data_IF_573173689241
#
_entry.id   IF_573173689241
#
_cell.length_a   1.000
_cell.length_b   1.000
_cell.length_c   1.000
_cell.angle_alpha   90.00
_cell.angle_beta   90.00
_cell.angle_gamma   90.00
#
_symmetry.space_group_name_H-M   'P 1'
#
loop_
_entity.id
_entity.type
_entity.pdbx_description
1 polymer ?
#
# COMPACT_ATOMS: atom_id res chain seq x y z
N UNK A 1 -11.52 -5.17 3.34
CA UNK A 1 -10.71 -5.02 1.75
C UNK A 1 -9.75 -5.98 1.68
N UNK A 2 -9.48 -6.22 0.51
CA UNK A 2 -8.89 -7.83 -0.11
C UNK A 2 -7.50 -6.95 0.02
N UNK A 3 -6.47 -7.73 -0.32
CA UNK A 3 -5.22 -7.89 0.25
C UNK A 3 -4.48 -7.18 -1.18
N UNK A 4 -3.74 -6.16 -0.96
CA UNK A 4 -3.25 -5.91 -2.09
C UNK A 4 -2.21 -6.50 -2.93
N UNK A 5 -2.02 -6.27 -4.22
CA UNK A 5 -0.48 -6.82 -5.31
C UNK A 5 -0.39 -5.64 -5.96
N UNK A 6 1.17 -5.44 -5.99
CA UNK A 6 1.83 -4.77 -6.34
C UNK A 6 1.83 -5.76 -8.35
N UNK A 7 1.37 -4.66 -9.15
CA UNK A 7 1.50 -4.90 -10.38
C UNK A 7 2.56 -4.04 -10.86
N UNK A 8 3.26 -4.63 -12.25
CA UNK A 8 4.04 -4.06 -13.32
C UNK A 8 3.26 -4.03 -14.66
N UNK A 9 2.12 -2.86 -14.92
CA UNK A 9 1.43 -3.21 -16.29
C UNK A 9 2.14 -2.09 -17.07
N UNK A 10 2.63 -2.99 -18.46
CA UNK A 10 3.15 -2.61 -19.42
C UNK A 10 1.64 -1.98 -20.59
N UNK A 11 1.95 -1.20 -21.43
CA UNK A 11 0.82 -1.05 -22.31
C UNK A 11 1.87 0.12 -23.45
N UNK A 12 0.65 0.05 -24.81
CA UNK A 12 0.96 1.02 -25.52
C UNK A 12 0.05 1.52 -26.04
N UNK A 13 0.39 2.66 -27.10
CA UNK A 13 -0.86 3.09 -28.24
C UNK A 13 -0.54 1.43 -29.34
N UNK A 14 -2.04 1.65 -30.17
CA UNK A 14 -2.16 0.74 -31.59
C UNK A 14 -1.10 1.39 -32.28
N UNK A 15 -0.14 -0.11 -32.56
CA UNK A 15 0.42 0.78 -33.75
C UNK A 15 -0.35 1.18 -35.25
N UNK A 16 0.23 2.39 -35.88
CA UNK A 16 -0.45 2.84 -36.94
C UNK A 16 0.55 2.72 -37.80
N UNK A 17 0.37 3.15 -39.21
CA UNK A 17 1.19 3.47 -40.81
C UNK A 17 2.15 4.83 -39.99
N UNK A 18 1.56 5.37 -39.10
CA UNK A 18 1.81 7.17 -39.13
C UNK A 18 3.57 6.94 -37.71
N UNK A 19 3.03 5.60 -37.00
CA UNK A 19 3.91 5.38 -35.49
C UNK A 19 3.82 4.07 -35.64
N UNK A 20 4.69 2.97 -36.17
CA UNK A 20 4.46 1.64 -36.45
C UNK A 20 5.13 1.37 -35.42
N UNK A 21 6.54 1.95 -34.53
CA UNK A 21 6.81 1.52 -33.23
C UNK A 21 6.15 2.41 -31.95
N UNK A 22 5.21 2.75 -31.39
CA UNK A 22 4.52 3.38 -30.53
C UNK A 22 5.26 3.22 -29.10
N UNK A 23 5.41 4.47 -28.33
CA UNK A 23 6.23 4.16 -27.02
C UNK A 23 5.78 3.64 -26.20
N UNK A 24 6.67 2.74 -25.46
CA UNK A 24 5.87 1.59 -24.64
C UNK A 24 5.63 2.35 -22.70
N UNK A 25 5.19 2.43 -22.05
CA UNK A 25 4.48 2.61 -21.17
C UNK A 25 4.05 1.86 -20.10
N UNK A 26 5.21 2.13 -19.33
CA UNK A 26 5.17 0.84 -17.77
C UNK A 26 5.05 1.83 -16.23
N UNK A 27 3.60 0.97 -15.83
CA UNK A 27 3.00 1.48 -14.50
C UNK A 27 3.64 0.61 -13.68
N UNK A 28 4.03 1.13 -12.26
CA UNK A 28 3.65 0.47 -11.05
C UNK A 28 2.63 0.57 -10.06
N UNK A 29 1.56 -0.17 -10.24
CA UNK A 29 0.37 0.20 -9.12
C UNK A 29 0.34 -1.07 -7.92
N UNK A 30 -0.61 -0.78 -7.13
CA UNK A 30 -1.15 -1.70 -5.76
C UNK A 30 -2.49 -1.52 -6.37
N UNK A 31 -2.96 -3.01 -6.01
CA UNK A 31 -4.07 -3.07 -6.46
C UNK A 31 -5.38 -4.76 -5.93
N UNK A 32 -6.24 -5.03 -5.83
CA UNK A 32 -6.51 -6.25 -5.34
C UNK A 32 -6.65 -6.96 -6.40
N UNK A 33 -6.63 -7.12 -7.72
CA UNK A 33 -6.34 -8.37 -8.39
C UNK A 33 -5.87 -7.62 -9.93
N UNK A 34 -5.58 -8.30 -10.91
CA UNK A 34 -5.41 -7.73 -12.09
C UNK A 34 -6.13 -6.75 -12.95
N UNK A 35 -7.67 -7.13 -12.75
CA UNK A 35 -8.55 -6.20 -13.76
C UNK A 35 -8.51 -4.97 -13.30
N UNK A 36 -8.35 -5.14 -11.93
CA UNK A 36 -8.58 -3.60 -11.28
C UNK A 36 -7.02 -2.74 -11.53
N UNK A 37 -5.95 -3.48 -11.88
CA UNK A 37 -4.88 -3.35 -12.22
C UNK A 37 -4.79 -2.46 -13.32
N UNK A 38 -5.20 -3.52 -14.06
CA UNK A 38 -5.76 -2.38 -15.88
C UNK A 38 -6.64 -1.71 -16.31
N UNK A 39 -7.43 -1.62 -15.27
CA UNK A 39 -8.77 -0.13 -15.02
C UNK A 39 -7.72 1.10 -14.63
N UNK A 40 -6.89 0.65 -13.41
CA UNK A 40 -6.21 1.75 -13.04
C UNK A 40 -5.08 2.30 -14.16
N UNK A 41 -4.52 1.46 -14.83
CA UNK A 41 -3.55 1.69 -15.52
C UNK A 41 -4.04 2.87 -16.85
N UNK A 42 -4.83 2.34 -17.35
CA UNK A 42 -5.69 3.00 -18.62
C UNK A 42 -6.40 4.84 -17.74
N UNK A 43 -7.07 4.68 -16.62
CA UNK A 43 -7.21 5.44 -15.68
C UNK A 43 -6.27 6.82 -16.00
N UNK A 44 -4.63 6.59 -15.44
CA UNK A 44 -3.59 7.02 -15.19
C UNK A 44 -2.84 7.64 -16.73
N UNK A 45 -3.07 6.48 -17.61
CA UNK A 45 -2.45 6.98 -18.99
C UNK A 45 -3.39 8.11 -19.96
N UNK A 46 -4.44 8.01 -19.29
CA UNK A 46 -5.57 8.79 -20.13
C UNK A 46 -5.29 9.95 -19.79
N UNK A 47 -4.82 10.26 -18.42
CA UNK A 47 -4.34 11.46 -17.83
C UNK A 47 -3.25 11.95 -18.48
N UNK A 48 -2.21 11.30 -18.21
CA UNK A 48 -1.28 12.07 -18.50
C UNK A 48 -0.88 11.89 -19.95
N UNK A 49 -0.97 10.89 -20.56
CA UNK A 49 -0.73 10.94 -21.95
C UNK A 49 -1.40 10.49 -23.12
N UNK A 50 -2.98 11.20 -22.72
CA UNK A 50 -3.90 11.08 -23.72
C UNK A 50 -4.32 9.78 -24.37
N UNK A 51 -3.60 8.68 -24.02
CA UNK A 51 -3.81 7.65 -24.55
C UNK A 51 -5.31 6.61 -24.04
N UNK A 52 -6.25 6.30 -24.57
CA UNK A 52 -7.86 5.29 -24.57
C UNK A 52 -7.38 4.33 -24.47
N UNK A 53 -8.29 3.23 -23.37
CA UNK A 53 -8.12 1.74 -23.78
C UNK A 53 -8.78 1.17 -25.50
N UNK A 54 -9.16 2.05 -26.27
CA UNK A 54 -9.57 1.67 -27.28
C UNK A 54 -8.62 1.56 -28.29
N UNK A 55 -7.96 2.56 -28.18
CA UNK A 55 -6.91 3.33 -29.16
C UNK A 55 -5.20 2.73 -28.41
N UNK A 56 -5.47 1.97 -27.24
CA UNK A 56 -3.98 1.13 -27.15
C UNK A 56 -4.20 -0.27 -26.63
N UNK A 57 -3.30 -1.15 -26.61
CA UNK A 57 -2.86 -2.16 -25.60
C UNK A 57 -1.93 -2.60 -24.57
N UNK A 58 -2.27 -3.78 -23.82
CA UNK A 58 -1.42 -3.78 -22.83
C UNK A 58 -0.88 -4.88 -23.24
N UNK A 59 0.29 -4.99 -22.83
CA UNK A 59 1.68 -5.92 -23.67
C UNK A 59 1.63 -6.72 -22.58
N UNK A 60 1.65 -6.59 -21.62
CA UNK A 60 2.51 -7.30 -20.45
C UNK A 60 1.60 -7.00 -19.04
N UNK A 61 0.71 -7.91 -17.89
CA UNK A 61 0.33 -7.47 -16.77
C UNK A 61 2.04 -8.43 -15.73
N UNK A 62 2.56 -8.04 -15.08
CA UNK A 62 3.25 -8.80 -14.54
C UNK A 62 3.07 -8.49 -12.64
N UNK A 63 2.90 -9.77 -11.88
CA UNK A 63 2.52 -9.66 -10.46
C UNK A 63 4.19 -9.53 -9.88
N UNK A 64 4.19 -8.48 -9.13
CA UNK A 64 5.76 -8.21 -8.72
C UNK A 64 5.93 -8.95 -6.81
N UNK A 65 6.53 -9.62 -6.97
CA UNK A 65 6.81 -9.98 -5.27
C UNK A 65 7.80 -9.21 -4.54
N UNK A 66 8.32 -8.89 -3.21
CA UNK A 66 8.73 -8.67 -2.47
C UNK A 66 9.97 -9.73 -2.40
N UNK A 67 11.29 -9.39 -2.16
CA UNK A 67 12.56 -10.44 -2.72
C UNK A 67 12.77 -10.51 -1.72
N UNK A 68 12.50 -10.47 -0.02
CA UNK A 68 12.70 -10.57 1.07
C UNK A 68 11.87 -10.47 2.09
N UNK A 69 10.26 -11.13 1.94
CA UNK A 69 9.14 -10.92 2.76
C UNK A 69 9.29 -11.66 4.15
N UNK A 70 10.26 -11.95 4.50
CA UNK A 70 10.85 -11.87 6.23
C UNK A 70 11.64 -10.93 6.86
N UNK A 71 12.12 -10.16 5.95
CA UNK A 71 12.83 -8.71 6.61
C UNK A 71 11.89 -7.33 6.91
N UNK A 72 12.08 -7.30 7.97
CA UNK A 72 11.44 -5.64 8.37
C UNK A 72 11.97 -4.59 7.54
N UNK A 73 11.41 -3.97 7.23
CA UNK A 73 11.96 -2.48 5.87
C UNK A 73 10.98 -1.46 6.44
N UNK A 74 12.13 -0.23 6.45
CA UNK A 74 10.84 0.84 6.58
C UNK A 74 10.46 1.52 5.05
N UNK A 75 9.50 1.76 4.63
CA UNK A 75 9.03 2.02 3.85
C UNK A 75 8.24 3.95 3.69
N UNK A 76 9.15 4.49 2.94
CA UNK A 76 8.38 6.13 2.12
C UNK A 76 7.08 5.76 1.25
N UNK A 77 6.37 6.25 1.59
CA UNK A 77 5.06 6.39 0.77
C UNK A 77 4.77 7.74 0.07
N UNK A 78 4.81 8.29 -1.34
CA UNK A 78 4.47 9.68 -1.68
C UNK A 78 3.59 9.48 -1.95
N UNK A 79 2.12 10.36 -1.52
CA UNK A 79 1.00 9.93 -2.37
C UNK A 79 0.64 11.55 -2.64
N UNK A 80 -0.20 11.52 -3.12
CA UNK A 80 -1.41 12.66 -3.85
C UNK A 80 -2.99 11.59 -3.06
N UNK A 81 -3.29 12.99 -2.73
CA UNK A 81 -4.71 12.26 -2.27
C UNK A 81 -5.29 13.82 -2.32
N UNK A 82 -7.18 13.73 -2.73
CA UNK A 82 -8.22 14.36 -2.84
C UNK A 82 -9.10 14.57 -1.74
N UNK A 83 -9.23 16.16 -0.87
CA UNK A 83 -9.45 16.18 0.46
C UNK A 83 -11.16 16.45 -0.26
N UNK A 84 -12.12 17.04 1.18
CA UNK A 84 -12.84 17.81 0.73
C UNK A 84 -13.03 19.01 -0.08
N UNK A 85 -11.43 20.11 0.18
CA UNK A 85 -11.23 21.01 -0.25
C UNK A 85 -10.58 21.26 -1.38
N UNK A 86 -9.64 20.08 -1.59
CA UNK A 86 -8.70 19.75 -2.97
C UNK A 86 -7.76 19.15 -2.94
N UNK A 87 -6.83 18.53 -3.50
CA UNK A 87 -5.59 17.96 -3.71
C UNK A 87 -4.52 18.42 -3.04
N UNK A 88 -4.35 17.21 -1.78
CA UNK A 88 -2.53 17.42 -1.31
C UNK A 88 -1.48 16.21 -1.44
N UNK A 89 -0.30 16.96 -1.66
CA UNK A 89 0.52 15.82 -1.38
C UNK A 89 1.23 15.52 -0.33
N UNK A 90 1.35 14.38 -0.05
CA UNK A 90 1.82 13.59 1.50
C UNK A 90 2.82 12.47 1.42
N UNK A 91 3.72 12.77 2.29
CA UNK A 91 4.76 11.68 2.82
C UNK A 91 4.52 11.64 4.08
N UNK A 92 4.52 9.26 4.06
CA UNK A 92 3.85 8.84 5.23
C UNK A 92 5.38 7.68 5.33
N UNK A 93 5.38 7.55 6.06
CA UNK A 93 6.46 6.30 6.61
C UNK A 93 5.80 5.21 7.26
N UNK A 94 6.62 3.75 6.67
CA UNK A 94 5.30 2.69 7.31
C UNK A 94 6.88 1.71 7.53
N UNK A 95 6.95 0.80 8.60
CA UNK A 95 7.52 -0.19 9.27
C UNK A 95 7.48 -1.62 8.84
N UNK A 96 7.31 -2.28 7.73
CA UNK A 96 7.03 -3.95 7.31
C UNK A 96 7.47 -4.87 6.74
N UNK A 97 7.09 -5.58 6.55
CA UNK A 97 7.62 -6.26 5.51
C UNK A 97 8.00 -6.57 4.09
N UNK A 98 6.73 -6.26 3.60
CA UNK A 98 6.61 -5.66 2.22
C UNK A 98 6.16 -4.54 1.51
N UNK A 99 6.46 -4.18 0.27
CA UNK A 99 5.92 -2.78 0.03
C UNK A 99 4.56 -2.81 0.01
N UNK A 100 3.57 -3.72 -0.69
CA UNK A 100 2.50 -4.17 -0.46
C UNK A 100 1.56 -4.13 0.94
N UNK A 101 2.22 -4.60 1.85
CA UNK A 101 1.32 -4.39 3.29
C UNK A 101 1.95 -2.75 3.60
N UNK A 102 2.98 -2.50 3.57
CA UNK A 102 3.43 -0.70 3.97
C UNK A 102 1.83 0.28 3.01
N UNK A 103 2.10 0.00 2.15
CA UNK A 103 0.71 0.31 1.29
C UNK A 103 -0.85 0.31 1.91
N UNK A 104 -0.76 -0.94 2.12
CA UNK A 104 -2.13 -1.60 3.01
C UNK A 104 -2.61 -0.70 4.05
N UNK A 105 -1.45 -0.78 5.13
CA UNK A 105 -1.37 0.15 6.18
C UNK A 105 -1.25 1.77 6.08
N UNK A 106 -0.94 2.14 4.99
CA UNK A 106 -0.93 3.51 3.93
C UNK A 106 -2.26 3.65 3.77
N UNK A 107 -3.73 2.45 3.03
CA UNK A 107 -4.73 3.01 2.51
C UNK A 107 -5.81 3.39 4.10
N UNK A 108 -5.47 2.22 4.84
CA UNK A 108 -6.00 2.46 6.37
C UNK A 108 -5.57 3.56 6.83
N UNK A 109 -4.45 4.07 7.00
CA UNK A 109 -3.96 5.45 7.84
C UNK A 109 -5.06 6.53 7.38
N UNK A 110 -4.74 6.40 6.14
CA UNK A 110 -5.62 7.66 5.27
C UNK A 110 -7.20 7.82 5.20
N UNK A 111 -7.60 6.28 5.43
CA UNK A 111 -8.98 6.28 5.76
C UNK A 111 -9.24 6.71 6.98
N UNK A 112 -8.66 6.17 8.24
CA UNK A 112 -8.93 6.63 9.45
C UNK A 112 -8.84 7.69 9.81
N UNK A 113 -7.29 8.82 9.95
CA UNK A 113 -6.74 10.30 9.88
C UNK A 113 -7.23 11.04 9.22
N UNK A 114 -7.91 10.65 7.87
CA UNK A 114 -8.10 11.79 6.96
C UNK A 114 -9.53 11.63 6.43
N UNK A 115 -9.97 10.26 6.60
CA UNK A 115 -11.59 9.98 6.09
C UNK A 115 -11.31 9.76 4.14
N UNK A 116 -10.00 9.55 3.57
CA UNK A 116 -9.95 9.23 2.45
C UNK A 116 -10.41 8.17 1.68
N UNK A 117 -10.94 7.99 0.71
CA UNK A 117 -11.30 6.53 0.38
C UNK A 117 -10.15 6.53 -0.44
N UNK A 118 -10.32 5.48 -1.01
CA UNK A 118 -9.45 4.41 -1.73
C UNK A 118 -8.57 4.83 -3.42
N UNK A 119 -9.85 5.53 -3.54
CA UNK A 119 -9.80 5.97 -5.24
C UNK A 119 -9.54 7.24 -5.43
N UNK A 120 -9.48 8.18 -4.20
CA UNK A 120 -9.02 9.37 -3.96
C UNK A 120 -7.67 9.86 -3.57
N UNK A 121 -6.98 8.23 -3.13
CA UNK A 121 -5.76 8.64 -3.18
C UNK A 121 -4.67 7.60 -4.29
N UNK A 122 -3.86 8.60 -5.04
CA UNK A 122 -2.90 8.34 -5.64
C UNK A 122 -1.38 7.93 -5.31
N UNK A 123 -0.98 6.69 -5.34
CA UNK A 123 0.16 6.48 -4.49
C UNK A 123 1.39 6.82 -5.91
N UNK A 124 2.28 7.89 -5.63
CA UNK A 124 3.28 8.24 -6.91
C UNK A 124 4.50 7.45 -6.77
N UNK A 125 5.33 7.02 -5.34
CA UNK A 125 6.24 6.26 -5.10
C UNK A 125 5.89 5.39 -3.88
N UNK A 126 6.91 4.40 -3.84
CA UNK A 126 7.11 3.87 -2.94
C UNK A 126 8.56 3.42 -2.71
N UNK A 127 9.08 3.73 -1.70
CA UNK A 127 10.96 2.92 -1.72
C UNK A 127 10.96 2.88 -0.46
N UNK A 128 11.94 1.50 -0.36
CA UNK A 128 12.29 1.39 0.76
C UNK A 128 13.73 2.95 1.36
N UNK A 129 13.52 2.77 2.73
CA UNK A 129 14.50 4.26 3.67
C UNK A 129 15.35 3.49 4.38
N UNK A 130 16.43 3.98 4.28
CA UNK A 130 17.51 3.37 5.34
C UNK A 130 17.07 4.02 6.69
N UNK A 131 17.86 3.30 7.63
CA UNK A 131 17.22 3.68 9.08
C UNK A 131 17.45 5.15 9.32
N UNK A 132 18.67 5.21 8.65
CA UNK A 132 19.20 7.14 9.59
C UNK A 132 18.57 8.04 8.42
N UNK A 133 18.04 7.57 7.44
CA UNK A 133 17.27 8.53 6.31
C UNK A 133 15.41 8.69 7.41
N UNK A 134 15.46 7.79 7.64
CA UNK A 134 13.48 7.75 8.77
C UNK A 134 13.31 9.41 9.08
N UNK A 135 12.39 9.74 8.77
CA UNK A 135 12.05 11.12 9.40
C UNK A 135 10.72 11.29 10.18
N UNK A 136 9.99 10.14 10.32
CA UNK A 136 8.73 9.97 11.06
C UNK A 136 8.92 9.72 12.22
N UNK A 137 8.29 10.67 13.88
CA UNK A 137 8.88 10.03 14.91
C UNK A 137 8.13 9.11 15.54
N UNK A 138 7.35 8.40 14.67
CA UNK A 138 6.35 7.05 15.15
C UNK A 138 7.38 5.82 14.64
N UNK A 139 8.41 6.14 13.63
CA UNK A 139 9.23 4.70 13.01
C UNK A 139 10.08 5.18 13.60
N UNK A 140 10.85 6.38 13.93
CA UNK A 140 12.19 6.35 14.61
C UNK A 140 12.15 6.27 15.89
N UNK A 141 11.48 5.64 16.43
CA UNK A 141 11.29 5.23 17.55
C UNK A 141 11.42 3.71 18.13
N UNK A 142 11.07 3.07 16.93
CA UNK A 142 11.26 1.60 16.85
C UNK A 142 12.41 1.44 15.81
N UNK A 143 13.21 2.22 15.68
CA UNK A 143 14.92 1.89 15.29
C UNK A 143 16.12 1.35 16.21
N UNK A 144 15.26 1.73 17.71
CA UNK A 144 16.47 1.15 19.00
C UNK A 144 16.80 -0.19 18.78
N UNK A 145 17.67 -0.92 18.95
CA UNK A 145 17.64 -2.28 18.93
C UNK A 145 18.01 -2.88 20.00
N UNK A 146 18.05 -2.06 20.97
CA UNK A 146 17.21 -2.55 22.60
C UNK A 146 16.78 -2.33 22.86
N UNK A 147 15.06 -1.50 22.10
CA UNK A 147 13.46 -1.60 22.54
C UNK A 147 13.30 -2.30 23.53
N UNK A 148 12.97 -1.95 24.51
CA UNK A 148 11.70 -2.90 25.69
C UNK A 148 10.52 -1.97 25.74
N UNK A 149 9.53 -2.76 25.91
CA UNK A 149 8.17 -1.99 26.30
C UNK A 149 7.38 -3.03 27.12
N UNK A 150 7.04 -2.37 28.03
CA UNK A 150 5.93 -3.38 29.38
C UNK A 150 4.71 -3.56 28.45
N UNK A 151 3.85 -4.73 28.60
CA UNK A 151 2.52 -4.90 27.91
C UNK A 151 1.92 -4.60 29.35
N UNK A 152 1.35 -3.23 30.00
CA UNK A 152 0.90 -2.76 31.18
C UNK A 152 -1.15 -3.63 31.14
N UNK A 153 -1.28 -3.71 29.97
CA UNK A 153 -2.96 -4.32 29.63
C UNK A 153 -2.90 -5.21 28.41
N UNK A 154 -2.85 -6.89 29.06
CA UNK A 154 -3.19 -7.36 28.28
C UNK A 154 -4.27 -8.26 28.29
N UNK A 155 -5.00 -8.17 26.80
CA UNK A 155 -6.36 -8.39 26.86
C UNK A 155 -6.31 -9.91 26.52
N UNK A 156 -7.03 -10.75 27.39
CA UNK A 156 -6.80 -12.03 27.50
C UNK A 156 -8.17 -12.72 26.28
N UNK A 157 -7.52 -13.26 25.16
CA UNK A 157 -8.64 -13.75 24.15
C UNK A 157 -8.34 -15.29 24.23
N UNK A 158 -9.62 -15.91 24.29
CA UNK A 158 -9.07 -17.47 23.91
C UNK A 158 -8.62 -17.90 22.94
N UNK A 159 -8.04 -19.20 22.84
CA UNK A 159 -7.29 -19.60 21.88
C UNK A 159 -7.65 -19.78 20.57
N UNK A 160 -9.18 -20.41 20.61
CA UNK A 160 -10.36 -20.32 19.48
C UNK A 160 -11.73 -20.51 20.12
N UNK A 161 -12.42 -20.13 19.23
CA UNK A 161 -13.92 -20.28 19.68
C UNK A 161 -14.52 -20.82 20.52
N UNK A 162 -14.05 -22.21 20.48
CA UNK A 162 -14.94 -23.14 21.39
C UNK A 162 -14.37 -22.87 22.89
N UNK A 163 -13.26 -22.32 23.22
CA UNK A 163 -12.88 -22.41 24.73
C UNK A 163 -13.37 -20.55 24.82
N UNK A 164 -14.29 -20.13 24.47
CA UNK A 164 -14.55 -18.85 24.20
C UNK A 164 -16.15 -19.09 25.38
N UNK A 165 -16.02 -18.75 26.55
CA UNK A 165 -17.09 -18.58 27.46
C UNK A 165 -17.89 -17.20 27.63
N UNK A 166 -19.20 -17.04 28.13
CA UNK A 166 -19.46 -16.12 28.47
C UNK A 166 -19.44 -15.66 30.04
N UNK A 167 -19.23 -16.90 30.78
CA UNK A 167 -19.07 -16.50 31.91
C UNK A 167 -17.72 -17.29 32.54
N UNK A 168 -17.04 -16.87 33.37
CA UNK A 168 -15.92 -17.15 34.00
C UNK A 168 -15.77 -17.29 35.38
N UNK A 169 -15.69 -18.55 35.75
CA UNK A 169 -15.53 -18.58 37.55
C UNK A 169 -14.01 -18.15 38.36
N UNK A 170 -13.15 -17.13 37.62
CA UNK A 170 -12.07 -16.71 37.86
C UNK A 170 -12.04 -15.19 37.30
N UNK A 171 -12.00 -14.22 38.29
CA UNK A 171 -11.63 -13.20 38.05
C UNK A 171 -9.95 -12.85 36.57
N UNK A 172 -10.56 -12.24 35.51
CA UNK A 172 -9.43 -12.08 34.86
C UNK A 172 -7.98 -11.23 35.25
N UNK A 173 -6.69 -11.34 35.72
CA UNK A 173 -5.41 -10.07 35.11
C UNK A 173 -5.16 -9.55 34.09
N UNK A 174 -5.24 -8.20 33.95
CA UNK A 174 -4.39 -8.26 32.78
C UNK A 174 -2.88 -7.34 32.82
N UNK A 175 -2.36 -7.41 34.19
CA UNK A 175 -0.85 -7.43 34.58
C UNK A 175 -0.63 -8.43 35.13
N UNK A 176 -0.30 -9.45 34.00
CA UNK A 176 1.38 -10.40 34.76
C UNK A 176 2.61 -10.84 34.28
#
# INVERSE_FOLDING_TARGET
MGRFHEYSVVGRKQPTEKEPVPKLFRMRLFSPNEVVAKSRFWYFLKQVNKVKKASGEIVSVNEIFEKQPLNVKNFGVWLRYDSRSGTHNMYKEYRDLTRTDAVESCYQDMAARHRARSRSIHIIKVSEVKAADVRRPYITQLLDPKLKFPLPHRRLRPSSKSFKTTFIGKRPSTFV
#
